data_IF_668996816069
#
_entry.id   IF_668996816069
#
_cell.length_a   1.000
_cell.length_b   1.000
_cell.length_c   1.000
_cell.angle_alpha   90.00
_cell.angle_beta   90.00
_cell.angle_gamma   90.00
#
_symmetry.space_group_name_H-M   'P 1'
#
loop_
_entity.id
_entity.type
_entity.pdbx_description
1 polymer ?
#
# COMPACT_ATOMS: atom_id res chain seq x y z
N UNK A 1 -51.37 -20.32 11.96
CA UNK A 1 -50.62 -21.42 11.35
C UNK A 1 -49.17 -19.94 11.06
N UNK A 2 -49.25 -18.77 11.30
CA UNK A 2 -47.99 -17.77 10.84
C UNK A 2 -46.82 -17.35 11.62
N UNK A 3 -47.07 -18.03 12.91
CA UNK A 3 -45.96 -17.29 13.97
C UNK A 3 -45.16 -18.17 14.75
N UNK A 4 -44.90 -19.05 14.13
CA UNK A 4 -44.12 -20.47 14.10
C UNK A 4 -42.52 -20.42 12.75
N UNK A 5 -42.91 -20.13 11.69
CA UNK A 5 -41.83 -19.38 11.01
C UNK A 5 -40.73 -18.35 11.23
N UNK A 6 -41.58 -17.43 11.42
CA UNK A 6 -41.26 -16.32 12.03
C UNK A 6 -40.06 -16.33 12.96
N UNK A 7 -40.49 -16.77 14.04
CA UNK A 7 -39.07 -17.44 15.35
C UNK A 7 -38.21 -18.66 14.89
N UNK A 8 -37.83 -19.58 13.70
CA UNK A 8 -37.24 -20.27 13.70
C UNK A 8 -36.21 -19.53 12.10
N UNK A 9 -36.81 -18.49 12.13
CA UNK A 9 -35.94 -17.54 11.06
C UNK A 9 -35.05 -16.48 11.37
N UNK A 10 -35.65 -15.93 12.66
CA UNK A 10 -34.69 -15.02 13.32
C UNK A 10 -33.49 -15.72 14.34
N UNK A 11 -34.02 -16.61 14.43
CA UNK A 11 -32.80 -17.54 15.63
C UNK A 11 -31.98 -18.55 14.74
N UNK A 12 -32.40 -18.79 13.88
CA UNK A 12 -30.49 -19.10 12.32
C UNK A 12 -30.21 -17.76 11.74
N UNK A 13 -30.63 -16.39 11.76
CA UNK A 13 -30.19 -15.54 11.46
C UNK A 13 -28.97 -14.76 12.99
N UNK A 14 -29.83 -14.95 13.81
CA UNK A 14 -28.64 -14.50 15.19
C UNK A 14 -27.70 -15.73 15.10
N UNK A 15 -27.56 -17.02 15.12
CA UNK A 15 -26.73 -17.86 14.84
C UNK A 15 -25.05 -17.82 14.01
N UNK A 16 -25.77 -17.35 12.85
CA UNK A 16 -24.83 -17.15 12.06
C UNK A 16 -23.96 -15.37 11.78
N UNK A 17 -24.42 -14.59 12.30
CA UNK A 17 -24.27 -13.32 13.17
C UNK A 17 -22.88 -13.89 14.19
N UNK A 18 -22.87 -14.00 15.36
CA UNK A 18 -22.42 -14.77 16.04
C UNK A 18 -20.93 -15.34 15.65
N UNK A 19 -20.97 -16.50 14.64
CA UNK A 19 -20.14 -17.45 13.81
C UNK A 19 -19.56 -16.33 13.09
N UNK A 20 -19.40 -15.52 12.43
CA UNK A 20 -18.91 -14.69 11.79
C UNK A 20 -17.86 -13.50 12.43
N UNK A 21 -18.78 -12.98 13.84
CA UNK A 21 -18.07 -12.26 14.76
C UNK A 21 -16.99 -13.02 15.53
N UNK A 22 -17.24 -14.70 15.99
CA UNK A 22 -16.03 -15.48 16.37
C UNK A 22 -14.97 -15.88 15.32
N UNK A 23 -15.35 -16.11 14.12
CA UNK A 23 -14.32 -16.08 13.15
C UNK A 23 -13.43 -15.04 12.86
N UNK A 24 -14.34 -13.57 12.92
CA UNK A 24 -13.52 -12.08 12.51
C UNK A 24 -12.21 -11.91 13.70
N UNK A 25 -13.10 -12.22 14.89
CA UNK A 25 -12.25 -12.49 16.65
C UNK A 25 -10.81 -13.19 16.20
N UNK A 26 -11.12 -14.57 16.01
CA UNK A 26 -10.33 -15.55 15.55
C UNK A 26 -8.92 -15.14 14.59
N UNK A 27 -9.64 -14.02 13.56
CA UNK A 27 -8.35 -13.65 12.17
C UNK A 27 -7.68 -12.56 13.20
N UNK A 28 -8.72 -12.13 13.77
CA UNK A 28 -7.81 -10.82 14.39
C UNK A 28 -6.92 -11.27 15.81
N UNK A 29 -6.89 -12.19 16.43
CA UNK A 29 -6.55 -12.80 17.59
C UNK A 29 -5.22 -13.31 16.79
N UNK A 30 -5.59 -14.20 16.17
CA UNK A 30 -4.54 -14.81 14.99
C UNK A 30 -3.21 -13.83 14.12
N UNK A 31 -3.56 -12.79 14.04
CA UNK A 31 -2.86 -11.38 13.19
C UNK A 31 -1.96 -11.19 14.62
N UNK A 32 -3.14 -10.85 16.06
CA UNK A 32 -2.69 -10.03 17.25
C UNK A 32 -1.19 -11.47 17.58
N UNK A 33 -1.63 -12.27 17.81
CA UNK A 33 -0.63 -13.07 18.09
C UNK A 33 0.53 -13.67 16.93
N UNK A 34 0.34 -13.65 15.59
CA UNK A 34 1.63 -13.35 14.93
C UNK A 34 2.53 -12.18 14.90
N UNK A 35 1.65 -11.64 15.60
CA UNK A 35 2.72 -9.98 15.45
C UNK A 35 3.67 -9.99 17.02
N UNK A 36 2.65 -10.91 17.51
CA UNK A 36 3.42 -10.46 19.16
C UNK A 36 4.48 -11.78 19.09
N UNK A 37 4.52 -13.07 18.04
CA UNK A 37 5.28 -13.66 17.89
C UNK A 37 6.62 -13.52 17.41
N UNK A 38 6.28 -12.37 16.15
CA UNK A 38 7.84 -11.88 15.11
C UNK A 38 7.78 -10.94 16.27
N UNK A 39 7.64 -10.50 16.80
CA UNK A 39 8.03 -9.31 18.40
C UNK A 39 8.91 -10.02 19.23
N UNK A 40 8.05 -11.39 19.78
CA UNK A 40 9.14 -11.86 20.64
C UNK A 40 10.16 -12.51 20.40
N UNK A 41 10.14 -12.84 18.64
CA UNK A 41 11.69 -13.65 18.37
C UNK A 41 12.69 -12.10 17.46
N UNK A 42 11.93 -11.39 17.54
CA UNK A 42 12.77 -10.27 17.21
C UNK A 42 13.58 -9.60 18.60
N UNK A 43 13.27 -9.55 19.62
CA UNK A 43 13.76 -9.19 20.92
C UNK A 43 14.20 -10.58 21.24
N UNK A 44 14.15 -11.55 21.09
CA UNK A 44 15.09 -12.93 21.68
C UNK A 44 16.19 -13.74 20.57
N UNK A 45 15.88 -13.10 19.37
CA UNK A 45 16.76 -13.87 18.49
C UNK A 45 18.23 -12.95 18.42
N UNK A 46 18.97 -12.10 19.05
CA UNK A 46 19.80 -11.03 18.71
C UNK A 46 20.93 -11.88 18.74
N UNK A 47 21.96 -13.33 19.01
CA UNK A 47 22.74 -13.73 18.70
C UNK A 47 22.68 -14.83 17.50
N UNK A 48 21.80 -14.57 16.97
CA UNK A 48 21.88 -15.73 16.00
C UNK A 48 21.47 -15.53 14.07
N UNK A 49 21.77 -13.76 13.90
CA UNK A 49 20.96 -13.52 12.75
C UNK A 49 21.85 -14.47 11.97
N UNK A 50 22.90 -14.98 11.86
CA UNK A 50 23.38 -15.97 10.37
C UNK A 50 22.30 -17.13 10.30
N UNK A 51 21.91 -17.74 11.73
CA UNK A 51 21.08 -19.05 10.94
C UNK A 51 19.54 -18.21 10.55
N UNK A 52 19.19 -16.92 11.55
CA UNK A 52 17.87 -16.63 11.11
C UNK A 52 17.87 -16.13 9.22
N UNK A 53 18.84 -15.54 9.00
CA UNK A 53 19.03 -15.26 7.67
C UNK A 53 18.67 -16.27 6.80
N UNK A 54 19.85 -17.46 7.10
CA UNK A 54 20.00 -19.18 6.35
C UNK A 54 18.42 -19.34 6.38
N UNK A 55 17.63 -19.76 7.67
CA UNK A 55 16.30 -19.71 7.31
C UNK A 55 15.08 -19.07 6.30
N UNK A 56 15.35 -18.02 6.54
CA UNK A 56 14.73 -16.86 5.88
C UNK A 56 14.95 -16.99 3.86
N UNK A 57 16.32 -17.44 3.94
CA UNK A 57 16.73 -17.82 2.63
C UNK A 57 16.07 -19.03 2.11
N UNK A 58 16.45 -20.24 2.80
CA UNK A 58 15.41 -21.40 2.70
C UNK A 58 14.27 -21.52 2.57
N UNK A 59 13.14 -20.51 3.50
CA UNK A 59 12.33 -20.45 3.39
C UNK A 59 11.61 -19.70 2.15
N UNK A 60 12.42 -18.65 1.32
CA UNK A 60 12.25 -17.80 0.49
C UNK A 60 12.39 -18.63 -0.85
N UNK A 61 13.32 -19.56 -1.05
CA UNK A 61 13.77 -20.25 -2.07
C UNK A 61 12.38 -20.96 -2.29
N UNK A 62 12.38 -21.75 -0.94
CA UNK A 62 11.14 -23.14 -0.47
C UNK A 62 9.89 -22.24 -1.52
N UNK A 63 9.72 -21.49 -0.97
CA UNK A 63 8.37 -20.41 -1.65
C UNK A 63 8.38 -20.14 -3.08
N UNK A 64 9.19 -19.15 -3.36
CA UNK A 64 9.39 -19.57 -4.75
C UNK A 64 9.28 -20.68 -5.97
N UNK A 65 9.97 -21.63 -5.39
CA UNK A 65 10.04 -23.03 -5.49
C UNK A 65 8.27 -23.92 -5.87
N UNK A 66 8.11 -23.92 -4.59
CA UNK A 66 6.53 -24.48 -4.27
C UNK A 66 5.40 -23.39 -4.99
N UNK A 67 5.51 -22.19 -4.96
CA UNK A 67 4.75 -21.16 -5.44
C UNK A 67 4.51 -21.18 -6.64
N UNK A 68 6.49 -21.62 -7.78
CA UNK A 68 5.61 -21.68 -9.19
C UNK A 68 5.71 -22.97 -9.63
N UNK A 69 5.24 -23.92 -8.94
CA UNK A 69 4.96 -25.26 -9.05
C UNK A 69 3.40 -25.34 -9.01
N UNK A 70 2.88 -24.73 -7.21
CA UNK A 70 1.32 -24.48 -7.63
C UNK A 70 0.57 -23.36 -8.56
N UNK A 71 1.24 -22.88 -8.58
CA UNK A 71 0.71 -21.96 -10.18
C UNK A 71 0.91 -22.04 -11.40
N UNK A 72 1.62 -23.59 -11.99
CA UNK A 72 1.80 -24.38 -12.66
C UNK A 72 1.07 -25.42 -13.13
N UNK A 73 0.54 -25.31 -12.23
CA UNK A 73 -0.68 -27.04 -11.88
C UNK A 73 0.04 -28.21 -12.58
N UNK A 74 1.77 -28.40 -11.70
CA UNK A 74 2.01 -29.53 -12.14
C UNK A 74 1.09 -31.24 -12.12
N UNK A 75 0.29 -31.31 -13.28
CA UNK A 75 -0.19 -32.63 -13.54
C UNK A 75 -1.13 -33.31 -13.28
N UNK A 76 -2.58 -32.99 -12.45
CA UNK A 76 -3.47 -33.95 -12.02
C UNK A 76 -5.01 -33.02 -12.60
N UNK A 77 -5.15 -32.42 -13.49
CA UNK A 77 -6.83 -32.47 -13.74
C UNK A 77 -6.88 -33.45 -14.67
N UNK A 78 -7.59 -34.78 -13.43
CA UNK A 78 -8.31 -35.86 -13.15
C UNK A 78 -9.40 -35.84 -12.10
N UNK A 79 -10.30 -35.05 -12.30
CA UNK A 79 -11.75 -35.15 -11.94
C UNK A 79 -11.68 -34.63 -10.62
N UNK A 80 -12.71 -33.09 -10.46
CA UNK A 80 -13.37 -33.58 -9.59
C UNK A 80 -13.36 -32.37 -8.54
N UNK A 81 -12.39 -32.23 -7.25
CA UNK A 81 -11.82 -31.59 -6.09
C UNK A 81 -11.39 -30.87 -5.89
N UNK A 82 -11.66 -29.43 -6.06
CA UNK A 82 -10.72 -28.50 -5.03
C UNK A 82 -9.90 -27.28 -6.28
N UNK A 83 -11.06 -26.45 -6.53
CA UNK A 83 -10.53 -25.26 -7.46
C UNK A 83 -9.44 -24.45 -6.43
N UNK A 84 -8.31 -24.30 -6.34
CA UNK A 84 -8.22 -23.51 -5.28
C UNK A 84 -6.57 -23.15 -5.97
N UNK A 85 -6.05 -24.09 -7.15
CA UNK A 85 -4.37 -24.20 -7.25
C UNK A 85 -3.29 -22.81 -7.92
N UNK A 86 -3.63 -21.72 -8.54
CA UNK A 86 -3.43 -20.96 -8.99
C UNK A 86 -3.49 -19.86 -7.74
N UNK A 87 -4.69 -18.99 -7.21
CA UNK A 87 -4.50 -18.01 -6.20
C UNK A 87 -3.58 -18.45 -4.99
N UNK A 88 -3.85 -19.48 -4.44
CA UNK A 88 -2.71 -19.72 -3.59
C UNK A 88 -1.23 -20.19 -3.91
N UNK A 89 -1.01 -20.61 -5.36
CA UNK A 89 0.41 -20.71 -5.72
C UNK A 89 1.40 -18.91 -5.99
N UNK A 90 -0.21 -18.40 -6.05
CA UNK A 90 0.08 -16.42 -6.29
C UNK A 90 0.77 -15.87 -4.82
N UNK A 91 -0.30 -16.85 -3.81
CA UNK A 91 0.01 -16.10 -2.78
C UNK A 91 1.34 -16.55 -1.82
N UNK A 92 1.85 -17.91 -2.32
CA UNK A 92 3.09 -18.74 -1.64
C UNK A 92 4.50 -17.73 -2.37
N UNK A 93 4.20 -17.34 -3.24
CA UNK A 93 5.36 -16.82 -4.25
C UNK A 93 5.09 -15.01 -3.75
N UNK A 94 4.78 -14.69 -3.46
CA UNK A 94 4.35 -13.27 -2.39
C UNK A 94 4.94 -13.57 -1.02
N UNK A 95 4.64 -14.55 -0.27
CA UNK A 95 5.32 -14.91 1.12
C UNK A 95 6.27 -15.23 0.48
N UNK A 96 7.14 -15.80 -0.38
CA UNK A 96 8.63 -16.30 -0.57
C UNK A 96 9.29 -14.72 -0.66
N UNK A 97 9.01 -13.57 -1.31
CA UNK A 97 9.06 -12.05 -1.68
C UNK A 97 9.09 -11.49 -0.40
N UNK A 98 8.18 -11.74 0.71
CA UNK A 98 8.17 -10.98 1.96
C UNK A 98 9.41 -11.43 2.23
N UNK A 99 10.00 -12.66 2.08
CA UNK A 99 10.60 -13.38 3.61
C UNK A 99 12.25 -13.05 2.78
N UNK A 100 11.99 -12.98 1.33
CA UNK A 100 13.31 -12.10 1.01
C UNK A 100 13.78 -11.16 1.39
N UNK A 101 12.52 -10.10 1.33
CA UNK A 101 12.70 -8.82 2.03
C UNK A 101 13.35 -8.55 3.38
N UNK A 102 12.78 -9.79 4.13
CA UNK A 102 13.15 -9.85 5.89
C UNK A 102 14.63 -10.19 5.84
N UNK A 103 14.66 -11.40 5.05
CA UNK A 103 16.10 -11.95 4.71
C UNK A 103 17.12 -10.69 4.12
N UNK A 104 16.95 -10.22 3.37
CA UNK A 104 18.01 -8.60 3.00
C UNK A 104 18.02 -7.78 4.43
N UNK A 105 16.92 -7.57 5.39
CA UNK A 105 17.41 -6.98 6.43
C UNK A 105 17.99 -7.23 7.71
N UNK A 106 18.03 -8.67 7.65
CA UNK A 106 18.96 -9.77 8.50
C UNK A 106 20.20 -9.57 7.96
N UNK A 107 20.30 -9.48 6.51
CA UNK A 107 22.02 -9.38 5.83
C UNK A 107 22.54 -8.05 6.37
N UNK A 108 21.43 -7.22 6.34
CA UNK A 108 22.33 -5.86 6.39
C UNK A 108 22.81 -5.79 7.78
N UNK A 109 21.57 -6.22 8.78
CA UNK A 109 22.12 -5.98 9.94
C UNK A 109 23.61 -7.13 10.62
N UNK A 110 23.75 -8.13 9.79
CA UNK A 110 24.95 -8.83 10.41
C UNK A 110 26.23 -8.49 9.91
N UNK A 111 25.85 -7.41 8.48
CA UNK A 111 27.31 -7.10 8.11
C UNK A 111 27.46 -5.41 8.60
N UNK A 112 26.46 -5.35 9.15
CA UNK A 112 26.83 -3.45 9.77
C UNK A 112 26.99 -2.33 9.41
N UNK A 113 25.86 -2.39 7.85
CA UNK A 113 26.61 -1.76 6.68
C UNK A 113 25.75 -0.40 7.14
N UNK A 114 26.71 0.72 7.18
CA UNK A 114 26.29 2.13 6.85
C UNK A 114 24.71 2.20 6.12
N UNK A 115 23.85 3.26 6.65
CA UNK A 115 22.62 3.58 5.75
C UNK A 115 22.73 3.83 4.50
N UNK A 116 23.75 4.35 3.97
CA UNK A 116 24.19 4.17 2.38
C UNK A 116 24.25 2.88 1.57
N UNK A 117 24.99 2.29 1.97
CA UNK A 117 24.73 0.37 1.97
C UNK A 117 23.53 -0.24 2.54
N UNK A 118 22.89 0.05 2.94
CA UNK A 118 21.50 -0.66 3.29
C UNK A 118 20.93 -0.01 2.20
N UNK A 119 20.88 1.32 1.74
CA UNK A 119 20.14 1.51 0.53
C UNK A 119 20.38 1.23 -1.00
N UNK A 120 21.85 0.72 -1.47
CA UNK A 120 21.81 -0.48 -2.15
C UNK A 120 21.45 -1.39 -2.08
N UNK A 121 21.20 -2.50 -1.06
CA UNK A 121 21.01 -3.59 -0.82
C UNK A 121 19.01 -3.73 -1.30
N UNK A 122 18.56 -2.76 -0.84
CA UNK A 122 16.87 -2.63 -1.62
C UNK A 122 17.02 -2.50 -2.49
N UNK A 123 17.89 -1.73 -3.18
CA UNK A 123 17.74 -1.34 -4.64
C UNK A 123 17.89 -2.81 -5.52
N UNK A 124 19.00 -3.46 -5.37
CA UNK A 124 19.27 -4.90 -5.66
C UNK A 124 18.22 -5.23 -5.52
N UNK A 125 17.57 -5.93 -4.29
CA UNK A 125 16.24 -6.41 -3.73
C UNK A 125 14.87 -6.15 -5.22
N UNK A 126 14.89 -5.02 -4.85
CA UNK A 126 14.02 -4.55 -5.74
C UNK A 126 13.82 -4.70 -7.42
N UNK A 127 15.40 -4.53 -8.05
CA UNK A 127 15.55 -5.20 -8.92
C UNK A 127 15.55 -6.75 -9.29
N UNK A 128 15.41 -7.42 -8.32
CA UNK A 128 15.17 -9.20 -8.36
C UNK A 128 13.77 -9.12 -8.40
N UNK A 129 13.09 -8.45 -6.72
CA UNK A 129 11.52 -8.53 -7.24
C UNK A 129 10.79 -7.84 -8.77
N UNK A 130 11.44 -7.01 -9.05
CA UNK A 130 10.71 -6.77 -11.05
C UNK A 130 11.06 -7.82 -11.86
N UNK A 131 12.16 -9.04 -11.71
CA UNK A 131 12.33 -9.50 -12.57
C UNK A 131 11.76 -11.34 -12.07
N UNK A 132 11.53 -11.46 -11.12
CA UNK A 132 10.21 -12.18 -10.38
C UNK A 132 8.82 -11.75 -11.09
N UNK A 133 8.50 -10.81 -10.59
CA UNK A 133 7.24 -10.45 -11.30
C UNK A 133 7.11 -10.91 -12.34
N UNK A 134 7.73 -9.94 -13.31
CA UNK A 134 7.40 -10.38 -15.08
C UNK A 134 8.09 -12.05 -14.94
N UNK A 135 8.84 -12.51 -14.27
CA UNK A 135 9.09 -14.10 -14.48
C UNK A 135 8.46 -15.02 -14.33
N UNK A 136 7.66 -14.52 -13.34
CA UNK A 136 6.48 -15.22 -12.77
C UNK A 136 4.71 -14.56 -13.09
N UNK A 137 4.86 -14.34 -13.93
CA UNK A 137 3.61 -12.93 -13.82
C UNK A 137 2.69 -12.97 -12.59
N UNK A 138 3.16 -12.35 -11.98
CA UNK A 138 2.39 -12.33 -10.17
C UNK A 138 2.23 -10.71 -10.16
N UNK A 139 1.14 -10.60 -10.00
CA UNK A 139 0.73 -9.14 -9.36
C UNK A 139 1.31 -8.59 -8.64
N UNK A 140 1.18 -9.40 -7.11
CA UNK A 140 1.14 -9.20 -6.10
C UNK A 140 3.20 -8.90 -5.78
N UNK A 141 3.63 -9.76 -6.21
CA UNK A 141 5.51 -10.06 -6.42
C UNK A 141 5.66 -7.77 -7.16
N UNK A 142 4.67 -7.99 -7.50
CA UNK A 142 5.38 -6.54 -8.77
C UNK A 142 4.76 -5.36 -7.79
N UNK A 143 3.78 -5.44 -7.25
CA UNK A 143 3.65 -4.16 -5.66
C UNK A 143 4.50 -4.41 -4.99
N UNK A 144 5.34 -5.85 -4.15
CA UNK A 144 6.24 -5.73 -3.46
C UNK A 144 7.19 -4.99 -4.52
N UNK A 145 7.89 -5.15 -5.38
CA UNK A 145 8.78 -4.71 -6.30
C UNK A 145 8.86 -2.92 -5.88
N UNK A 146 7.57 -2.45 -6.74
CA UNK A 146 7.19 -1.02 -6.38
C UNK A 146 7.26 -0.03 -4.42
N UNK A 147 6.76 -1.15 -3.72
CA UNK A 147 6.51 -0.97 -2.19
C UNK A 147 8.26 -1.29 -2.09
N UNK A 148 8.76 -1.84 -2.68
CA UNK A 148 10.26 -1.50 -2.55
C UNK A 148 11.02 -0.60 -2.99
N UNK A 149 11.12 -0.40 -4.49
CA UNK A 149 11.48 1.10 -4.76
C UNK A 149 11.02 1.95 -4.30
N UNK A 150 10.17 2.27 -3.53
CA UNK A 150 9.45 3.50 -2.83
C UNK A 150 10.28 3.52 -1.63
N UNK A 151 11.06 2.25 -1.02
CA UNK A 151 11.39 2.04 0.06
C UNK A 151 12.59 1.95 0.27
N UNK A 152 13.64 2.34 -1.03
CA UNK A 152 14.93 3.07 -1.24
C UNK A 152 14.75 4.15 -1.34
N UNK A 153 13.89 4.91 -1.94
CA UNK A 153 13.89 5.96 -2.29
C UNK A 153 13.48 6.66 -1.26
N UNK A 154 12.68 6.13 -0.02
CA UNK A 154 12.63 6.94 1.20
C UNK A 154 14.42 6.89 2.39
N UNK A 155 14.63 5.81 2.15
CA UNK A 155 16.24 5.61 2.69
C UNK A 155 17.25 6.14 2.31
N UNK A 156 16.99 6.34 1.17
CA UNK A 156 18.14 7.62 0.47
C UNK A 156 17.63 8.68 1.09
N UNK A 157 16.36 9.59 1.02
CA UNK A 157 16.07 10.83 1.37
C UNK A 157 16.04 10.96 2.70
N UNK A 158 16.57 9.68 3.53
CA UNK A 158 16.36 9.94 5.16
C UNK A 158 16.00 8.71 6.21
N UNK A 159 16.37 7.70 5.42
CA UNK A 159 16.33 6.31 6.15
C UNK A 159 15.64 5.26 5.74
N UNK A 160 15.36 4.19 6.34
CA UNK A 160 13.99 2.96 5.95
C UNK A 160 12.76 3.26 6.01
N UNK A 161 12.50 4.20 7.63
CA UNK A 161 11.69 4.73 8.17
C UNK A 161 10.88 5.76 7.95
N UNK A 162 11.62 6.35 7.18
CA UNK A 162 11.58 8.17 6.98
C UNK A 162 10.10 8.51 5.75
N UNK A 163 9.80 6.97 5.53
CA UNK A 163 8.36 7.19 4.80
C UNK A 163 6.83 7.42 6.29
N UNK A 164 7.54 7.18 7.13
CA UNK A 164 6.84 6.98 8.44
C UNK A 164 6.92 8.53 8.72
N UNK A 165 5.61 9.27 8.74
CA UNK A 165 5.66 11.26 9.17
C UNK A 165 6.28 11.54 10.76
N UNK A 166 5.83 10.08 11.36
CA UNK A 166 6.55 10.45 12.85
C UNK A 166 7.59 10.24 13.07
N UNK A 167 8.66 9.83 12.67
CA UNK A 167 10.33 9.66 12.50
C UNK A 167 11.12 10.82 11.69
N UNK A 168 11.63 11.22 12.60
CA UNK A 168 12.72 12.25 12.82
C UNK A 168 13.73 12.53 11.45
N UNK A 169 13.74 13.12 10.43
CA UNK A 169 14.50 12.62 9.12
C UNK A 169 13.05 12.37 7.86
N UNK A 170 12.26 11.85 7.90
CA UNK A 170 11.52 11.72 6.71
C UNK A 170 10.83 12.71 5.82
N UNK A 171 10.86 14.17 5.94
CA UNK A 171 10.51 14.60 5.09
C UNK A 171 11.14 14.78 3.19
N UNK A 172 12.61 14.83 3.48
CA UNK A 172 13.45 14.74 2.07
C UNK A 172 13.16 13.70 0.88
N UNK A 173 12.15 12.18 1.79
CA UNK A 173 12.12 11.42 1.06
C UNK A 173 10.75 11.77 0.63
N UNK A 174 9.98 12.22 0.91
CA UNK A 174 8.60 12.68 0.11
C UNK A 174 8.99 13.06 -1.05
N UNK A 175 9.94 14.40 -1.26
CA UNK A 175 9.71 14.62 -2.51
C UNK A 175 10.61 14.06 -3.29
N UNK A 176 11.32 13.26 -3.22
CA UNK A 176 12.13 11.84 -4.54
C UNK A 176 10.81 11.05 -4.65
N UNK A 177 10.07 10.51 -3.72
CA UNK A 177 8.83 9.91 -3.59
C UNK A 177 8.11 10.97 -4.82
N UNK A 178 7.68 11.81 -4.40
CA UNK A 178 6.93 12.75 -5.72
C UNK A 178 7.06 12.87 -6.75
N UNK A 179 8.76 12.82 -6.68
CA UNK A 179 9.18 12.73 -8.38
C UNK A 179 9.45 11.84 -8.68
N UNK A 180 9.63 10.42 -8.38
CA UNK A 180 9.54 9.24 -8.68
C UNK A 180 8.12 8.63 -9.44
N UNK A 181 6.96 8.89 -8.36
CA UNK A 181 6.03 8.12 -8.68
C UNK A 181 5.17 8.78 -10.01
N UNK A 182 5.38 10.01 -10.61
CA UNK A 182 5.52 10.53 -11.74
C UNK A 182 5.74 9.77 -13.36
N UNK A 183 7.07 9.09 -12.85
CA UNK A 183 7.74 8.14 -13.70
C UNK A 183 7.17 6.57 -13.56
N UNK A 184 6.51 6.29 -12.40
CA UNK A 184 6.21 4.72 -12.37
C UNK A 184 4.93 5.12 -12.97
N UNK A 185 4.29 5.98 -12.97
CA UNK A 185 2.28 6.19 -13.49
C UNK A 185 2.81 6.31 -15.29
N UNK A 186 3.87 6.79 -15.62
CA UNK A 186 3.76 7.01 -17.20
C UNK A 186 4.66 5.64 -18.03
N UNK A 187 5.69 5.00 -16.57
CA UNK A 187 5.93 3.41 -17.05
C UNK A 187 4.17 2.65 -17.09
N UNK A 188 3.42 2.95 -16.78
CA UNK A 188 2.30 2.00 -16.28
C UNK A 188 1.52 2.78 -17.85
N UNK A 189 2.03 4.30 -17.96
CA UNK A 189 1.16 4.48 -19.48
C UNK A 189 1.03 3.89 -20.60
N UNK A 190 2.76 3.71 -20.79
CA UNK A 190 3.26 2.86 -21.50
C UNK A 190 3.53 1.56 -21.74
N UNK A 191 3.21 1.65 -20.60
CA UNK A 191 2.74 -0.29 -20.62
C UNK A 191 2.24 -1.10 -21.83
N UNK A 192 0.99 -0.76 -21.63
CA UNK A 192 -0.08 -1.57 -22.83
C UNK A 192 0.40 -0.41 -23.85
N UNK A 193 1.00 0.53 -24.30
CA UNK A 193 1.26 0.76 -25.48
C UNK A 193 2.80 0.34 -26.26
N UNK A 194 3.42 -0.20 -25.37
CA UNK A 194 5.34 -0.86 -25.78
C UNK A 194 4.82 -1.97 -25.64
N UNK A 195 4.29 -3.09 -25.14
CA UNK A 195 3.80 -4.83 -25.11
C UNK A 195 2.93 -4.89 -25.56
N UNK A 196 1.73 -4.19 -25.83
CA UNK A 196 0.74 -4.30 -27.31
C UNK A 196 1.43 -4.46 -28.60
N UNK A 197 2.45 -3.39 -28.52
CA UNK A 197 3.38 -3.67 -29.67
C UNK A 197 4.43 -4.89 -30.26
N UNK A 198 4.76 -5.63 -29.24
CA UNK A 198 5.87 -6.36 -29.00
C UNK A 198 5.31 -7.67 -29.36
N UNK A 199 3.89 -8.20 -29.58
CA UNK A 199 3.55 -9.07 -30.43
C UNK A 199 2.85 -9.99 -28.54
N UNK A 200 2.26 -11.64 -28.78
CA UNK A 200 1.09 -11.70 -28.48
C UNK A 200 1.92 -12.31 -26.97
N UNK A 201 2.85 -12.56 -27.17
CA UNK A 201 4.01 -13.16 -25.46
C UNK A 201 4.00 -11.90 -23.65
N UNK A 202 4.50 -10.79 -24.76
CA UNK A 202 4.12 -9.64 -23.74
C UNK A 202 2.60 -8.99 -23.64
N UNK A 203 1.45 -9.31 -24.56
CA UNK A 203 -0.12 -9.22 -23.88
C UNK A 203 0.01 -9.63 -22.77
N UNK A 204 0.53 -10.98 -22.60
CA UNK A 204 0.02 -11.53 -21.16
C UNK A 204 0.49 -10.40 -19.79
N UNK A 205 1.06 -9.76 -19.93
CA UNK A 205 1.86 -8.86 -18.80
C UNK A 205 0.26 -7.62 -18.69
N UNK A 206 -0.47 -7.18 -19.64
CA UNK A 206 -1.81 -6.26 -20.00
C UNK A 206 -1.95 -5.84 -19.13
N UNK A 207 -1.84 -6.72 -17.57
CA UNK A 207 -2.53 -6.50 -16.81
C UNK A 207 -1.98 -5.60 -15.49
N UNK A 208 -0.60 -5.65 -15.38
CA UNK A 208 0.52 -4.72 -14.68
C UNK A 208 0.50 -3.55 -14.73
N UNK A 209 -0.61 -3.03 -15.81
CA UNK A 209 -0.36 -1.69 -16.15
C UNK A 209 -1.28 -0.83 -14.73
N UNK A 210 -2.06 -1.20 -14.23
CA UNK A 210 -3.00 -0.77 -13.17
C UNK A 210 -2.20 -0.84 -12.07
N UNK A 211 -1.67 -1.91 -11.37
CA UNK A 211 -0.57 -1.72 -10.71
C UNK A 211 0.49 -0.84 -10.52
N UNK A 212 1.14 -0.33 -11.96
CA UNK A 212 2.11 0.74 -11.76
C UNK A 212 1.23 2.16 -11.26
N UNK A 213 -0.01 2.16 -12.30
CA UNK A 213 -0.41 3.33 -11.72
C UNK A 213 -1.56 3.58 -10.04
N UNK A 214 -1.61 2.52 -10.19
CA UNK A 214 -2.13 2.94 -8.50
C UNK A 214 -1.59 3.09 -7.66
N UNK A 215 -0.21 2.25 -7.59
CA UNK A 215 0.82 2.12 -6.74
C UNK A 215 1.30 3.64 -7.19
N UNK A 216 1.89 4.15 -8.16
CA UNK A 216 2.45 5.41 -8.60
C UNK A 216 1.33 7.03 -8.23
N UNK A 217 0.27 6.92 -8.33
CA UNK A 217 -0.36 7.59 -7.63
C UNK A 217 -1.09 7.63 -6.03
N UNK A 218 -1.03 6.57 -5.59
CA UNK A 218 -0.96 6.43 -4.09
C UNK A 218 0.16 6.85 -3.78
N UNK A 219 1.54 6.80 -3.43
CA UNK A 219 2.77 7.34 -3.79
C UNK A 219 3.02 8.91 -3.74
N UNK A 220 2.43 9.45 -4.93
CA UNK A 220 2.57 10.43 -5.00
C UNK A 220 1.54 11.32 -4.28
N UNK A 221 0.20 10.94 -4.10
CA UNK A 221 -0.77 11.68 -3.41
C UNK A 221 -0.29 11.50 -1.81
N UNK A 222 0.14 10.53 -1.78
CA UNK A 222 0.59 10.48 -0.37
C UNK A 222 1.71 11.27 0.24
N UNK A 223 2.58 11.71 -0.88
CA UNK A 223 3.98 12.55 -0.56
C UNK A 223 3.66 13.71 -0.57
N UNK A 224 2.86 14.24 -1.70
CA UNK A 224 2.35 15.67 -1.36
C UNK A 224 1.45 15.85 -0.38
N UNK A 225 0.83 14.93 0.39
CA UNK A 225 0.40 15.07 1.58
C UNK A 225 1.25 15.68 2.79
N UNK A 226 2.07 15.00 2.92
CA UNK A 226 3.04 15.01 3.39
C UNK A 226 3.79 16.14 3.42
N UNK A 227 4.41 16.49 2.11
CA UNK A 227 4.99 18.18 1.87
C UNK A 227 4.26 18.74 1.93
N UNK A 228 2.52 18.89 1.77
CA UNK A 228 1.89 20.02 1.64
C UNK A 228 2.02 20.23 3.73
N UNK A 229 2.09 19.23 4.75
CA UNK A 229 2.19 19.37 6.08
C UNK A 229 3.07 19.97 6.62
N UNK A 230 4.54 19.46 6.26
CA UNK A 230 5.75 19.84 6.92
C UNK A 230 6.71 20.77 6.23
N UNK A 231 6.29 20.62 4.77
CA UNK A 231 7.37 21.86 3.41
C UNK A 231 8.37 20.16 3.25
N UNK A 232 9.67 20.94 3.39
CA UNK A 232 11.21 20.22 2.56
C UNK A 232 11.77 19.77 4.19
N UNK A 233 11.98 21.01 4.82
CA UNK A 233 12.87 20.54 6.12
C UNK A 233 12.37 20.27 7.24
N UNK A 234 13.16 19.17 7.11
CA UNK A 234 13.01 18.19 8.63
C UNK A 234 12.86 19.03 9.92
N UNK A 235 13.38 20.26 10.29
CA UNK A 235 13.50 20.89 11.25
C UNK A 235 12.35 21.60 11.66
N UNK A 236 11.39 21.27 10.76
CA UNK A 236 9.93 22.48 10.81
C UNK A 236 9.12 21.13 11.81
N UNK A 237 9.72 20.07 12.06
CA UNK A 237 8.53 19.24 12.64
C UNK A 237 8.73 19.51 14.29
N UNK A 238 8.01 19.38 15.15
CA UNK A 238 6.45 19.57 15.12
C UNK A 238 5.58 20.97 14.22
N UNK A 239 6.74 21.97 14.88
CA UNK A 239 6.06 23.13 14.50
C UNK A 239 6.38 23.83 13.32
N UNK A 240 5.89 23.76 11.78
CA UNK A 240 6.51 24.15 10.88
C UNK A 240 5.99 26.29 11.43
N UNK A 241 6.82 26.98 10.80
CA UNK A 241 6.48 28.19 10.70
C UNK A 241 5.31 28.68 9.96
N UNK A 242 3.92 29.18 10.78
CA UNK A 242 2.74 29.62 10.51
C UNK A 242 3.31 30.67 9.23
N UNK A 243 2.89 30.68 7.65
CA UNK A 243 2.56 30.73 6.42
C UNK A 243 4.53 30.66 5.91
N UNK A 244 4.99 29.71 6.20
CA UNK A 244 5.66 28.91 4.76
C UNK A 244 5.45 28.99 3.53
N UNK A 245 6.21 30.06 2.53
CA UNK A 245 5.80 29.88 1.24
C UNK A 245 5.85 28.40 0.46
N UNK A 246 6.87 27.56 0.68
CA UNK A 246 6.70 26.00 0.83
C UNK A 246 5.57 25.03 0.52
N UNK A 247 4.88 25.11 1.93
CA UNK A 247 4.15 24.58 2.59
C UNK A 247 2.70 24.80 1.43
N UNK A 248 2.53 26.47 1.13
CA UNK A 248 1.32 26.87 0.38
C UNK A 248 1.76 26.14 -0.85
N UNK A 249 2.84 26.23 -1.22
CA UNK A 249 2.95 25.27 -2.96
C UNK A 249 3.15 24.10 -2.92
N UNK A 250 3.03 23.20 -1.99
CA UNK A 250 2.93 21.77 -1.86
C UNK A 250 1.41 21.62 -1.52
N UNK A 251 0.92 22.69 -0.52
CA UNK A 251 -0.62 22.70 -0.75
C UNK A 251 -1.24 22.71 -2.39
N UNK A 252 -0.92 23.75 -2.57
CA UNK A 252 -1.36 24.27 -4.36
C UNK A 252 -1.44 22.69 -5.18
N UNK A 253 -0.05 22.32 -4.99
CA UNK A 253 0.62 21.00 -5.95
C UNK A 253 -0.11 19.85 -5.69
N UNK A 254 -0.07 19.32 -4.46
CA UNK A 254 -1.33 18.73 -3.73
C UNK A 254 -2.82 18.62 -4.40
N UNK A 255 -3.66 19.84 -4.36
CA UNK A 255 -4.81 20.64 -4.74
C UNK A 255 -4.63 20.03 -6.22
N UNK A 256 -3.97 20.60 -7.23
CA UNK A 256 -3.93 20.41 -8.27
C UNK A 256 -3.73 18.57 -9.17
N UNK A 257 -2.72 18.24 -8.55
CA UNK A 257 -2.74 17.10 -8.70
C UNK A 257 -3.80 15.80 -7.96
N UNK A 258 -4.93 16.05 -7.09
CA UNK A 258 -6.07 15.87 -7.05
C UNK A 258 -7.15 15.72 -8.01
N UNK A 259 -7.02 17.25 -8.14
CA UNK A 259 -8.48 17.67 -9.59
C UNK A 259 -7.81 16.82 -10.44
N UNK A 260 -6.17 17.00 -10.90
CA UNK A 260 -5.88 16.36 -12.24
C UNK A 260 -6.16 14.96 -12.20
N UNK A 261 -6.52 14.18 -11.16
CA UNK A 261 -6.27 12.80 -10.93
C UNK A 261 -7.98 12.26 -11.68
N UNK A 262 -8.73 13.29 -10.73
CA UNK A 262 -10.18 13.03 -10.78
C UNK A 262 -10.95 13.53 -11.97
N UNK A 263 -10.10 14.70 -12.96
CA UNK A 263 -10.24 14.75 -14.49
C UNK A 263 -9.87 14.14 -14.98
N UNK A 264 -8.60 13.15 -14.88
CA UNK A 264 -8.27 11.92 -15.63
C UNK A 264 -9.12 11.11 -15.65
N UNK A 265 -9.66 10.62 -14.69
CA UNK A 265 -10.55 9.38 -13.95
C UNK A 265 -11.58 9.55 -14.97
N UNK A 266 -12.19 11.00 -14.84
CA UNK A 266 -13.75 11.13 -15.37
C UNK A 266 -13.50 11.06 -17.02
N UNK A 267 -12.46 11.63 -17.82
CA UNK A 267 -11.67 11.42 -19.51
C UNK A 267 -11.44 9.88 -19.52
N UNK A 268 -11.01 9.42 -18.96
CA UNK A 268 -10.90 8.00 -18.99
C UNK A 268 -11.70 7.13 -18.69
N UNK A 269 -13.53 7.51 -17.88
CA UNK A 269 -14.66 6.77 -17.06
C UNK A 269 -13.83 5.60 -16.25
N UNK A 270 -13.10 6.25 -15.64
CA UNK A 270 -11.92 5.12 -14.84
C UNK A 270 -12.58 5.77 -13.11
N UNK A 271 -13.94 4.46 -12.26
CA UNK A 271 -14.06 4.89 -11.42
C UNK A 271 -13.32 5.13 -10.45
N UNK A 272 -11.83 4.19 -10.20
CA UNK A 272 -11.20 4.28 -9.48
C UNK A 272 -10.09 5.13 -8.99
N UNK A 273 -9.68 6.61 -10.58
CA UNK A 273 -8.89 7.31 -10.46
C UNK A 273 -9.98 8.48 -9.57
N UNK A 274 -10.97 8.79 -10.02
CA UNK A 274 -12.21 9.69 -9.88
C UNK A 274 -12.39 9.21 -7.78
N UNK A 275 -12.51 8.12 -7.79
CA UNK A 275 -12.42 7.62 -6.33
C UNK A 275 -11.33 7.84 -5.18
N UNK A 276 -9.67 7.46 -6.15
CA UNK A 276 -8.79 7.77 -5.26
C UNK A 276 -8.66 9.54 -5.35
N UNK A 277 -8.53 10.21 -6.28
CA UNK A 277 -8.37 11.67 -5.82
C UNK A 277 -9.53 12.39 -5.61
N UNK A 278 -11.08 11.72 -5.54
CA UNK A 278 -12.03 12.37 -4.35
C UNK A 278 -11.31 12.03 -2.78
N UNK A 279 -10.80 11.06 -2.58
CA UNK A 279 -10.14 10.49 -1.06
C UNK A 279 -9.45 11.49 -0.98
N UNK A 280 -7.98 11.43 -1.55
CA UNK A 280 -6.88 13.00 -1.62
C UNK A 280 -7.41 14.26 -1.53
N UNK A 281 -8.24 14.41 -2.18
CA UNK A 281 -8.78 15.82 -2.18
C UNK A 281 -9.47 15.93 -0.80
N UNK A 282 -10.45 15.44 0.07
CA UNK A 282 -11.38 14.96 1.20
C UNK A 282 -10.30 15.58 1.94
N UNK A 283 -9.14 14.05 1.94
CA UNK A 283 -8.02 14.49 2.99
C UNK A 283 -7.50 15.87 2.95
N UNK A 284 -6.80 15.97 2.15
CA UNK A 284 -6.48 17.90 1.80
C UNK A 284 -7.62 18.86 2.61
N UNK A 285 -8.47 18.69 1.73
CA UNK A 285 -9.58 19.70 3.05
C UNK A 285 -9.76 19.61 4.64
N UNK A 286 -9.78 18.32 4.81
CA UNK A 286 -9.72 18.00 6.37
C UNK A 286 -9.29 18.42 7.02
N UNK A 287 -7.47 18.02 6.85
CA UNK A 287 -6.48 18.25 7.45
C UNK A 287 -6.34 19.86 7.14
N UNK A 288 -6.31 20.46 6.35
CA UNK A 288 -6.73 22.04 6.42
C UNK A 288 -7.44 22.90 7.47
N UNK A 289 -8.52 22.06 7.12
CA UNK A 289 -9.66 22.53 8.19
C UNK A 289 -9.53 22.15 9.67
N UNK A 290 -8.86 20.92 10.14
CA UNK A 290 -8.19 20.15 11.18
C UNK A 290 -7.17 21.62 11.59
N UNK A 291 -5.87 21.65 10.83
CA UNK A 291 -5.39 22.11 11.00
C UNK A 291 -5.62 24.04 11.49
N UNK A 292 -6.67 24.44 11.14
CA UNK A 292 -7.17 26.07 11.44
C UNK A 292 -8.46 25.99 12.52
N UNK A 293 -9.16 24.61 13.15
CA UNK A 293 -10.18 24.93 13.88
C UNK A 293 -9.29 24.09 14.64
N UNK A 294 -7.93 23.62 15.33
CA UNK A 294 -7.45 23.14 16.11
C UNK A 294 -7.35 24.58 16.94
N UNK A 295 -7.04 25.62 16.16
CA UNK A 295 -6.37 26.91 16.76
C UNK A 295 -7.55 27.43 17.63
N UNK A 296 -8.62 27.80 16.84
CA UNK A 296 -9.86 28.24 17.60
C UNK A 296 -10.69 27.36 18.52
N UNK A 297 -11.40 26.55 18.29
CA UNK A 297 -12.16 25.32 18.83
C UNK A 297 -11.67 24.29 19.65
N UNK A 298 -10.78 24.13 20.02
CA UNK A 298 -9.89 23.13 20.43
C UNK A 298 -9.86 21.54 19.20
N UNK A 299 -9.12 20.26 19.99
CA UNK A 299 -8.96 19.45 19.34
C UNK A 299 -10.41 18.23 19.17
N UNK A 300 -11.33 18.22 19.70
CA UNK A 300 -12.35 17.55 20.08
C UNK A 300 -13.19 17.96 19.32
N UNK A 301 -13.97 19.22 19.40
CA UNK A 301 -14.99 20.10 18.53
C UNK A 301 -14.22 20.02 16.95
N UNK A 302 -12.70 20.55 16.41
CA UNK A 302 -12.87 20.14 15.06
C UNK A 302 -12.81 18.87 14.65
N UNK A 303 -13.19 17.66 14.84
CA UNK A 303 -13.28 16.61 14.48
C UNK A 303 -14.88 16.44 14.16
N UNK A 304 -15.54 17.01 14.92
CA UNK A 304 -16.74 16.95 14.85
C UNK A 304 -17.65 17.39 14.36
N UNK A 305 -16.68 18.95 13.67
CA UNK A 305 -17.33 20.04 12.71
C UNK A 305 -16.75 19.33 11.48
N UNK A 306 -15.85 18.49 11.39
CA UNK A 306 -15.54 18.27 10.00
C UNK A 306 -16.42 17.13 9.76
N UNK A 307 -16.60 16.61 10.55
CA UNK A 307 -17.45 14.85 10.39
C UNK A 307 -18.35 15.32 9.75
N UNK A 308 -19.08 16.63 10.30
CA UNK A 308 -20.65 17.07 9.94
C UNK A 308 -20.49 17.90 8.59
N UNK A 309 -19.46 18.31 8.18
CA UNK A 309 -19.13 18.76 6.83
C UNK A 309 -18.91 18.03 6.08
N UNK A 310 -18.05 17.06 6.01
CA UNK A 310 -18.00 15.87 5.03
C UNK A 310 -19.13 15.07 5.02
N UNK A 311 -20.28 14.59 6.00
CA UNK A 311 -21.26 14.34 5.95
C UNK A 311 -22.27 14.90 5.16
N UNK A 312 -22.21 16.37 5.57
CA UNK A 312 -23.00 17.32 4.78
C UNK A 312 -23.35 17.19 3.04
N UNK A 313 -21.53 17.26 3.00
CA UNK A 313 -20.86 17.45 1.05
C UNK A 313 -21.10 16.00 0.53
N UNK A 314 -21.38 14.81 1.53
CA UNK A 314 -21.85 13.51 1.23
C UNK A 314 -23.23 13.79 0.50
N UNK A 315 -24.12 13.96 1.31
CA UNK A 315 -25.24 13.86 1.09
C UNK A 315 -26.03 14.94 -0.10
N UNK A 316 -25.01 16.48 -0.23
CA UNK A 316 -25.44 17.07 -1.08
C UNK A 316 -24.96 16.58 -2.73
N UNK A 317 -23.29 15.54 -2.58
CA UNK A 317 -23.32 14.85 -3.85
C UNK A 317 -24.15 13.72 -4.51
N UNK A 318 -24.62 12.81 -2.94
CA UNK A 318 -25.70 12.13 -3.47
C UNK A 318 -26.99 12.89 -4.07
N UNK A 319 -27.68 13.69 -3.41
CA UNK A 319 -28.41 14.45 -4.03
C UNK A 319 -28.73 14.69 -5.37
N UNK A 320 -27.22 15.49 -5.50
CA UNK A 320 -27.13 15.68 -7.27
C UNK A 320 -27.12 14.80 -8.32
N UNK A 321 -26.67 13.61 -7.95
CA UNK A 321 -26.28 12.38 -8.24
C UNK A 321 -27.95 11.66 -8.87
N UNK A 322 -28.91 11.79 -7.56
CA UNK A 322 -30.01 11.13 -8.03
C UNK A 322 -31.25 11.75 -8.93
N UNK A 323 -30.45 13.28 -9.18
CA UNK A 323 -31.35 14.61 -9.96
C UNK A 323 -31.25 14.12 -11.23
N UNK A 324 -30.04 13.24 -12.38
CA UNK A 324 -29.55 12.89 -12.77
C UNK A 324 -30.35 11.75 -13.43
#
# INVERSE_FOLDING_TARGET
MTKETTHKVTEKKRSKGGERAIRYIMILGGIILAFGLVSFFFEHIFSWWFFFSVILTVLSLGGFFWGNRLQRGDGKEEEGESGKSPVFGGFVLLAGAVLMGLDVMSINKMFGAPLPGFSYIILIATAVYFTLSYFYDNRLILVVALLSLFAYLASVGGGFWAWLPFIKGGVRSHLYIAIASPIVILVGLLHDQLFGRFGERLKRYEHFDRIYYFIGFFFMNSSFWMLSLFGRDPKLWPSPPEGSREILLFTILFFMVNIGTVVFGALKKDRTFITLGAIFLTINFFTRFASVLKIEVGRSATFIIAGVVLLALGLFLEWLLKKK
#
